data_IF_727410636784
#
_entry.id   IF_727410636784
#
_cell.length_a   1.000
_cell.length_b   1.000
_cell.length_c   1.000
_cell.angle_alpha   90.00
_cell.angle_beta   90.00
_cell.angle_gamma   90.00
#
_symmetry.space_group_name_H-M   'P 1'
#
loop_
_entity.id
_entity.type
_entity.pdbx_description
1 polymer ?
#
# COMPACT_ATOMS: atom_id res chain seq x y z
N UNK A 1 -8.30 10.44 -16.34
CA UNK A 1 -8.53 9.41 -15.19
C UNK A 1 -7.92 7.58 -15.21
N UNK A 2 -6.85 7.58 -16.43
CA UNK A 2 -6.23 6.33 -16.73
C UNK A 2 -5.06 6.02 -15.98
N UNK A 3 -4.17 7.37 -15.10
CA UNK A 3 -2.72 7.28 -14.86
C UNK A 3 -3.55 6.90 -13.05
N UNK A 4 -4.48 6.92 -12.72
CA UNK A 4 -5.17 7.04 -11.57
C UNK A 4 -5.19 5.61 -10.98
N UNK A 5 -5.65 4.77 -12.42
CA UNK A 5 -6.23 2.99 -12.70
C UNK A 5 -4.63 2.35 -12.31
N UNK A 6 -4.18 3.50 -13.17
CA UNK A 6 -2.48 2.38 -13.58
C UNK A 6 -2.15 2.74 -12.14
N UNK A 7 -2.14 3.43 -11.49
CA UNK A 7 -1.25 3.18 -10.08
C UNK A 7 -1.93 2.81 -8.82
N UNK A 8 -2.82 2.43 -9.32
CA UNK A 8 -3.74 1.68 -8.12
C UNK A 8 -3.60 -0.32 -8.76
N UNK A 9 -3.27 -0.61 -9.82
CA UNK A 9 -2.76 -1.90 -10.63
C UNK A 9 -1.69 -2.16 -10.24
N UNK A 10 -0.66 -0.71 -10.33
CA UNK A 10 0.77 -0.74 -9.58
C UNK A 10 1.33 -1.58 -8.49
N UNK A 11 0.03 -0.66 -7.36
CA UNK A 11 0.60 -1.33 -6.16
C UNK A 11 -0.09 -2.39 -5.75
N UNK A 12 -1.45 -2.78 -6.26
CA UNK A 12 -2.36 -4.08 -6.04
C UNK A 12 -0.98 -5.48 -6.45
N UNK A 13 -0.21 -4.98 -7.45
CA UNK A 13 0.04 -6.37 -8.37
C UNK A 13 1.56 -5.95 -7.90
N UNK A 14 2.44 -4.86 -7.64
CA UNK A 14 3.62 -4.77 -7.59
C UNK A 14 4.17 -4.50 -8.95
N UNK A 15 3.77 -4.56 -10.29
CA UNK A 15 3.93 -4.57 -11.46
C UNK A 15 4.04 -3.44 -12.28
N UNK A 16 4.51 -2.85 -13.04
CA UNK A 16 4.14 -1.60 -14.29
C UNK A 16 2.97 -2.25 -14.80
N UNK A 17 1.76 -1.20 -14.61
CA UNK A 17 0.73 -0.83 -14.82
C UNK A 17 0.53 -0.13 -16.35
N UNK A 18 -0.24 -0.15 -17.41
CA UNK A 18 -0.76 0.33 -18.18
C UNK A 18 -2.18 0.64 -18.49
N UNK A 19 -2.66 1.52 -18.58
CA UNK A 19 -3.97 1.88 -18.59
C UNK A 19 -4.67 2.67 -19.79
N UNK A 20 -5.34 2.50 -20.78
CA UNK A 20 -5.85 3.22 -22.19
C UNK A 20 -7.34 3.45 -22.30
N UNK A 21 -7.96 4.30 -22.50
CA UNK A 21 -8.95 4.52 -23.36
C UNK A 21 -9.27 4.38 -24.91
N UNK A 22 -9.70 3.77 -25.20
CA UNK A 22 -10.21 3.39 -26.94
C UNK A 22 -11.29 4.78 -26.80
N UNK A 23 -10.93 5.54 -28.03
CA UNK A 23 -11.93 6.56 -28.84
C UNK A 23 -11.73 6.31 -29.77
N UNK A 24 -12.99 5.77 -31.10
CA UNK A 24 -12.60 6.07 -32.70
C UNK A 24 -11.47 5.41 -33.48
N UNK A 25 -11.31 3.72 -32.42
CA UNK A 25 -10.00 3.56 -33.06
C UNK A 25 -8.77 3.63 -32.48
N UNK A 26 -8.80 4.60 -31.54
CA UNK A 26 -7.19 5.27 -30.93
C UNK A 26 -7.21 5.08 -29.72
N UNK A 27 -6.36 4.49 -28.84
CA UNK A 27 -6.08 4.26 -27.70
C UNK A 27 -5.18 5.61 -27.53
N UNK A 28 -5.36 5.80 -26.13
CA UNK A 28 -4.60 7.28 -25.58
C UNK A 28 -4.30 6.51 -23.86
N UNK A 29 -3.41 6.11 -23.05
CA UNK A 29 -3.01 5.89 -22.07
C UNK A 29 -1.93 6.45 -21.33
N UNK A 30 -2.18 5.82 -20.14
CA UNK A 30 -0.91 6.47 -19.00
C UNK A 30 -0.68 5.36 -18.32
N UNK A 31 1.08 4.96 -18.24
CA UNK A 31 1.47 4.05 -17.66
C UNK A 31 2.34 4.55 -16.47
N UNK A 32 1.96 3.86 -15.62
CA UNK A 32 2.85 3.58 -13.82
C UNK A 32 3.74 2.61 -13.59
N UNK A 33 4.61 2.48 -13.20
CA UNK A 33 6.21 1.93 -12.98
C UNK A 33 6.30 1.11 -11.36
N UNK A 34 7.35 0.14 -11.42
CA UNK A 34 7.38 0.04 -9.67
C UNK A 34 9.08 0.07 -10.13
N UNK A 35 9.97 0.17 -8.85
CA UNK A 35 11.54 0.31 -8.92
C UNK A 35 12.03 -0.61 -9.97
N UNK A 36 13.06 -0.19 -10.39
CA UNK A 36 13.91 -1.04 -11.33
C UNK A 36 13.14 -1.34 -12.42
N UNK A 37 12.51 -1.23 -13.04
CA UNK A 37 11.95 -1.12 -14.33
C UNK A 37 11.62 0.46 -14.93
N UNK A 38 12.45 0.35 -15.93
CA UNK A 38 11.96 1.89 -16.38
C UNK A 38 11.30 1.78 -18.02
N UNK A 39 9.58 2.49 -17.23
CA UNK A 39 8.92 2.36 -18.25
C UNK A 39 8.62 3.09 -19.47
N UNK A 40 9.22 4.33 -19.14
CA UNK A 40 9.72 5.52 -20.00
C UNK A 40 10.54 5.05 -21.10
N UNK A 41 11.45 4.27 -21.02
CA UNK A 41 12.75 4.29 -21.75
C UNK A 41 11.77 2.97 -22.88
N UNK A 42 10.87 1.69 -22.03
CA UNK A 42 10.61 1.01 -22.91
C UNK A 42 9.32 1.89 -23.80
N UNK A 43 8.34 2.58 -23.70
CA UNK A 43 7.44 3.36 -24.02
C UNK A 43 7.99 4.31 -25.04
N UNK A 44 9.45 5.01 -24.93
CA UNK A 44 9.86 5.76 -25.73
C UNK A 44 10.45 4.77 -27.40
N UNK A 45 11.09 3.48 -26.72
CA UNK A 45 11.66 2.74 -27.63
C UNK A 45 10.26 1.88 -28.35
N UNK A 46 9.11 1.29 -28.54
CA UNK A 46 7.85 1.58 -28.92
C UNK A 46 7.26 1.92 -29.59
N UNK A 47 7.38 4.08 -29.36
CA UNK A 47 7.67 4.84 -30.16
C UNK A 47 8.07 5.27 -31.41
N UNK A 48 9.63 4.54 -31.21
CA UNK A 48 10.58 4.45 -32.41
C UNK A 48 10.89 3.59 -32.97
N UNK A 49 10.17 1.95 -32.63
CA UNK A 49 9.73 1.15 -33.69
C UNK A 49 8.51 1.22 -34.28
N UNK A 50 7.14 2.46 -34.14
CA UNK A 50 6.49 2.62 -35.06
C UNK A 50 5.25 1.75 -34.08
N UNK A 51 5.43 1.36 -33.05
CA UNK A 51 3.90 1.12 -32.59
C UNK A 51 3.06 1.86 -31.64
N UNK A 52 3.96 3.00 -31.60
CA UNK A 52 3.31 4.29 -31.25
C UNK A 52 3.05 5.42 -32.14
N UNK A 53 1.94 5.98 -32.13
CA UNK A 53 1.67 7.39 -32.28
C UNK A 53 2.61 8.31 -31.88
N UNK A 54 1.93 8.39 -30.10
CA UNK A 54 2.90 9.35 -29.33
C UNK A 54 3.30 8.14 -28.29
N UNK A 55 4.92 8.39 -28.00
CA UNK A 55 5.24 7.91 -26.94
C UNK A 55 6.39 9.05 -26.07
N UNK A 56 5.95 8.77 -24.89
CA UNK A 56 7.38 9.30 -23.68
C UNK A 56 7.18 9.16 -22.39
N UNK A 57 7.77 9.77 -21.65
CA UNK A 57 8.10 9.44 -20.10
C UNK A 57 9.26 9.48 -19.19
N UNK A 58 9.05 9.37 -18.26
CA UNK A 58 10.41 8.59 -17.11
C UNK A 58 10.57 7.35 -16.61
N UNK A 59 11.37 6.88 -15.80
CA UNK A 59 11.41 5.37 -15.71
C UNK A 59 9.82 5.08 -14.55
N UNK A 60 9.39 5.94 -13.73
CA UNK A 60 8.03 5.57 -13.22
C UNK A 60 6.88 5.99 -13.76
N UNK A 61 6.80 6.69 -14.83
CA UNK A 61 5.22 7.10 -15.09
C UNK A 61 6.04 7.20 -16.81
N UNK A 62 4.85 6.97 -18.11
CA UNK A 62 4.83 7.10 -19.30
C UNK A 62 3.51 7.32 -19.92
N UNK A 63 3.18 8.31 -21.05
CA UNK A 63 1.99 8.32 -21.86
C UNK A 63 2.30 7.78 -23.30
N UNK A 64 1.28 6.94 -23.63
CA UNK A 64 1.19 6.40 -24.74
C UNK A 64 -0.29 6.95 -25.79
N UNK A 65 0.12 6.56 -27.29
CA UNK A 65 -1.35 6.70 -28.15
C UNK A 65 -0.66 6.04 -29.09
N UNK A 66 -1.85 4.75 -29.39
CA UNK A 66 -1.50 4.06 -30.79
C UNK A 66 -3.32 3.76 -31.43
N UNK A 67 -3.06 3.51 -32.59
CA UNK A 67 -4.36 2.82 -33.22
C UNK A 67 -4.62 1.23 -32.61
N UNK A 68 -5.86 1.02 -32.01
CA UNK A 68 -6.41 -0.11 -31.17
C UNK A 68 -5.76 -1.43 -31.88
N UNK A 69 -5.50 -1.24 -32.94
CA UNK A 69 -4.89 -2.68 -33.75
C UNK A 69 -3.69 -3.19 -33.30
N UNK A 70 -2.62 -2.05 -32.86
CA UNK A 70 -1.89 -2.59 -32.41
C UNK A 70 -1.61 -3.07 -31.23
N UNK A 71 -2.46 -2.64 -30.33
CA UNK A 71 -2.24 -3.30 -29.06
C UNK A 71 -1.85 -4.83 -28.70
N UNK A 72 -2.07 -5.31 -29.89
CA UNK A 72 -1.43 -7.07 -29.40
C UNK A 72 -0.52 -6.72 -29.31
N UNK A 73 0.70 -6.05 -30.28
CA UNK A 73 1.75 -5.90 -30.51
C UNK A 73 2.85 -5.19 -30.02
N UNK A 74 2.02 -4.08 -29.29
CA UNK A 74 2.39 -3.41 -28.43
C UNK A 74 2.66 -3.95 -26.85
N UNK A 75 1.36 -5.12 -26.81
CA UNK A 75 1.59 -5.81 -25.65
C UNK A 75 2.72 -6.69 -25.50
N UNK A 76 2.73 -7.78 -26.70
CA UNK A 76 4.21 -8.33 -26.80
C UNK A 76 5.77 -7.60 -26.68
N UNK A 77 6.04 -6.20 -27.36
CA UNK A 77 6.92 -5.84 -27.23
C UNK A 77 7.04 -5.48 -25.64
N UNK A 78 5.84 -5.26 -24.79
CA UNK A 78 5.77 -4.86 -23.81
C UNK A 78 6.72 -5.86 -22.62
N UNK A 79 5.80 -7.13 -22.84
CA UNK A 79 6.19 -8.37 -22.12
C UNK A 79 8.13 -8.77 -22.27
N UNK A 80 8.60 -8.54 -23.50
CA UNK A 80 9.67 -8.94 -23.88
C UNK A 80 10.43 -8.19 -23.24
N UNK A 81 10.18 -6.47 -23.73
CA UNK A 81 11.70 -5.42 -22.51
C UNK A 81 11.06 -5.44 -21.45
N UNK A 82 10.39 -5.75 -20.46
CA UNK A 82 9.55 -5.52 -19.57
C UNK A 82 9.82 -7.16 -18.53
N UNK A 83 10.69 -7.67 -19.39
CA UNK A 83 10.68 -9.48 -18.60
C UNK A 83 11.25 -9.54 -17.42
N UNK A 84 12.42 -8.25 -17.26
CA UNK A 84 12.58 -8.69 -15.23
C UNK A 84 11.11 -8.15 -14.42
N UNK A 85 10.08 -7.66 -14.66
CA UNK A 85 9.10 -7.34 -14.35
C UNK A 85 8.56 -8.23 -13.19
N UNK A 86 8.72 -9.59 -14.21
CA UNK A 86 7.99 -11.26 -14.08
C UNK A 86 8.78 -11.63 -13.06
N UNK A 87 9.68 -11.56 -12.42
CA UNK A 87 10.74 -11.63 -11.49
C UNK A 87 10.50 -10.67 -10.28
N UNK A 88 9.59 -10.27 -10.32
CA UNK A 88 9.30 -9.10 -8.80
C UNK A 88 8.77 -9.96 -8.44
N UNK A 89 8.55 -9.46 -6.43
CA UNK A 89 7.43 -10.49 -5.94
C UNK A 89 6.47 -9.85 -6.13
N UNK A 90 5.04 -10.59 -5.82
CA UNK A 90 3.76 -10.40 -6.13
C UNK A 90 3.32 -9.07 -5.34
N UNK A 91 3.66 -8.77 -3.97
CA UNK A 91 3.60 -7.73 -3.27
C UNK A 91 4.99 -7.19 -2.72
N UNK A 92 5.03 -5.85 -2.12
CA UNK A 92 6.30 -4.98 -1.94
C UNK A 92 6.76 -5.43 -0.87
N UNK A 93 7.84 -5.17 -0.30
CA UNK A 93 8.35 -5.34 1.09
C UNK A 93 7.81 -4.28 1.95
N UNK A 94 7.18 -4.95 3.13
CA UNK A 94 6.56 -3.65 4.56
C UNK A 94 7.98 -3.42 5.25
N UNK A 95 8.46 -2.06 4.59
CA UNK A 95 9.79 -1.24 5.26
C UNK A 95 8.83 -1.19 6.90
N UNK A 96 9.76 -1.97 8.17
CA UNK A 96 9.44 -1.35 9.24
C UNK A 96 10.11 -0.20 9.80
N UNK A 97 10.09 1.37 10.44
CA UNK A 97 10.63 1.72 11.33
C UNK A 97 11.56 1.23 12.29
N UNK A 98 10.63 0.69 13.44
CA UNK A 98 10.91 -0.09 14.54
C UNK A 98 9.93 -0.70 15.03
N UNK A 99 10.73 -1.74 15.93
CA UNK A 99 9.38 -2.54 16.86
C UNK A 99 9.40 -1.85 18.54
N UNK A 100 8.35 -2.27 18.56
CA UNK A 100 7.43 -1.28 19.84
C UNK A 100 6.99 -2.38 20.74
N UNK A 101 7.47 -2.14 22.20
CA UNK A 101 6.56 -2.82 22.66
C UNK A 101 5.33 -2.25 23.33
N UNK A 102 4.15 -3.02 23.79
CA UNK A 102 3.03 -2.46 23.79
C UNK A 102 2.81 -1.30 24.91
N UNK A 103 3.76 -1.18 25.90
CA UNK A 103 4.03 -0.56 27.04
C UNK A 103 4.99 1.23 26.55
N UNK A 104 5.95 1.04 25.16
CA UNK A 104 6.33 1.99 24.83
C UNK A 104 5.67 3.03 23.50
N UNK A 105 4.15 2.08 23.26
CA UNK A 105 3.51 2.97 22.35
C UNK A 105 2.42 3.50 22.80
N UNK A 106 3.14 4.46 23.75
CA UNK A 106 1.87 5.79 24.34
C UNK A 106 2.17 7.25 23.88
N UNK A 107 1.24 7.82 24.31
CA UNK A 107 1.28 9.13 23.98
C UNK A 107 2.02 9.92 23.79
N UNK A 108 2.81 10.07 24.20
CA UNK A 108 4.62 10.91 24.34
C UNK A 108 5.50 10.14 22.91
N UNK A 109 5.50 9.17 23.11
CA UNK A 109 6.28 8.81 21.48
C UNK A 109 4.80 9.16 20.45
N UNK A 110 3.73 9.14 20.55
CA UNK A 110 3.00 9.02 19.30
C UNK A 110 3.06 10.62 19.00
N UNK A 111 3.14 11.66 20.14
CA UNK A 111 3.29 13.08 19.91
C UNK A 111 4.83 13.78 19.21
N UNK A 112 6.15 12.72 19.58
CA UNK A 112 7.74 13.16 19.00
C UNK A 112 7.13 12.71 17.77
N UNK A 113 6.23 11.35 16.93
CA UNK A 113 6.41 11.21 15.96
C UNK A 113 5.74 11.81 15.02
N UNK A 114 4.35 12.69 15.50
CA UNK A 114 3.78 13.49 14.82
C UNK A 114 4.73 14.61 14.47
N UNK A 115 5.55 15.05 14.82
CA UNK A 115 6.66 16.21 15.15
C UNK A 115 7.81 15.70 13.70
N UNK A 116 7.76 14.54 13.04
CA UNK A 116 8.98 14.19 12.07
C UNK A 116 8.00 14.20 10.46
N UNK A 117 6.64 14.80 10.83
CA UNK A 117 6.32 15.54 9.56
C UNK A 117 6.45 16.84 8.85
N UNK A 118 5.77 17.19 8.22
CA UNK A 118 4.54 16.81 6.88
C UNK A 118 5.47 15.26 6.17
N UNK A 119 4.33 14.43 6.72
CA UNK A 119 4.66 13.10 5.93
C UNK A 119 4.32 12.93 4.34
N UNK A 120 5.06 12.31 3.47
CA UNK A 120 4.30 11.71 2.08
C UNK A 120 5.53 11.41 1.22
N UNK A 121 5.92 11.68 0.13
CA UNK A 121 6.43 11.39 -0.47
C UNK A 121 8.36 11.42 -0.17
N UNK A 122 8.97 10.77 -0.07
CA UNK A 122 10.46 11.20 0.70
C UNK A 122 10.61 11.51 1.96
N UNK A 123 9.25 11.25 2.43
CA UNK A 123 9.06 11.19 4.40
C UNK A 123 8.08 10.52 4.74
N UNK A 124 8.31 9.13 4.48
CA UNK A 124 7.17 8.44 4.46
C UNK A 124 6.45 8.26 6.41
N UNK A 125 5.46 8.17 6.54
CA UNK A 125 5.08 7.95 7.93
C UNK A 125 5.95 6.86 8.70
N UNK A 126 6.49 6.58 10.03
CA UNK A 126 7.15 6.10 10.39
C UNK A 126 5.87 4.56 10.51
N UNK A 127 6.58 3.25 10.46
CA UNK A 127 5.99 2.06 10.17
C UNK A 127 6.24 1.42 11.39
N UNK A 128 5.16 1.01 12.72
CA UNK A 128 6.03 0.34 13.62
C UNK A 128 5.30 -0.67 13.44
N UNK A 129 5.92 -2.12 13.83
CA UNK A 129 5.76 -3.34 14.21
C UNK A 129 5.32 -3.25 16.20
N UNK A 130 4.60 -3.96 16.54
CA UNK A 130 4.56 -4.21 18.18
C UNK A 130 4.11 -6.18 17.94
N UNK A 131 4.85 -6.40 18.21
CA UNK A 131 5.49 -7.81 18.06
C UNK A 131 4.25 -9.38 18.92
N UNK A 132 4.12 -9.99 19.19
CA UNK A 132 3.37 -11.11 19.57
C UNK A 132 2.38 -10.75 20.80
N UNK A 133 1.17 -9.89 20.18
CA UNK A 133 0.54 -9.27 21.03
C UNK A 133 -0.87 -10.47 20.74
N UNK A 134 -1.64 -10.64 21.96
CA UNK A 134 -3.13 -11.37 21.39
C UNK A 134 -4.27 -9.89 21.63
N UNK A 135 -5.32 -10.37 20.99
CA UNK A 135 -6.58 -9.61 20.75
C UNK A 135 -7.50 -9.76 21.99
N UNK A 136 -7.71 -9.08 22.75
CA UNK A 136 -7.99 -9.42 24.28
C UNK A 136 -9.71 -8.60 24.10
N UNK A 137 -9.75 -8.18 22.73
CA UNK A 137 -11.03 -7.64 22.62
C UNK A 137 -11.18 -6.68 21.02
N UNK A 138 -12.32 -7.45 20.59
CA UNK A 138 -12.39 -7.10 18.88
C UNK A 138 -13.77 -6.58 19.04
N UNK A 139 -14.48 -5.70 18.07
CA UNK A 139 -15.70 -5.05 17.75
C UNK A 139 -15.50 -4.21 16.53
N UNK A 140 -16.48 -4.56 15.66
CA UNK A 140 -16.89 -3.70 14.18
C UNK A 140 -17.29 -2.27 14.45
N UNK A 141 -16.44 -1.06 14.19
CA UNK A 141 -17.84 -0.03 14.71
C UNK A 141 -18.08 0.92 13.36
N UNK A 142 -18.54 2.27 13.64
CA UNK A 142 -18.88 3.08 13.13
C UNK A 142 -20.47 2.42 11.90
N UNK A 143 -21.12 3.60 11.28
CA UNK A 143 -21.81 3.10 10.05
C UNK A 143 -22.58 1.52 9.42
N UNK A 144 -20.85 1.68 8.75
CA UNK A 144 -21.10 0.81 7.61
C UNK A 144 -20.21 -0.51 8.37
N UNK A 145 -19.70 -0.70 9.43
CA UNK A 145 -19.42 -1.60 10.30
C UNK A 145 -17.86 -1.90 9.85
N UNK A 146 -17.46 -0.44 8.76
CA UNK A 146 -15.96 -0.93 8.09
C UNK A 146 -15.12 -0.36 8.72
N UNK A 147 -14.64 -0.48 10.12
CA UNK A 147 -13.97 -0.25 11.16
C UNK A 147 -13.51 -1.28 12.04
N UNK A 148 -12.54 -1.88 12.35
CA UNK A 148 -12.24 -2.63 13.26
C UNK A 148 -11.65 -2.16 14.37
N UNK A 149 -12.18 -1.91 15.44
CA UNK A 149 -11.43 -1.79 16.66
C UNK A 149 -10.86 -3.00 17.57
N UNK A 150 -9.53 -3.08 17.98
CA UNK A 150 -9.13 -4.47 18.93
C UNK A 150 -8.70 -3.32 20.12
N UNK A 151 -8.60 -4.14 21.36
CA UNK A 151 -7.59 -3.78 22.65
C UNK A 151 -6.50 -5.20 22.15
N UNK A 152 -5.74 -4.83 22.35
CA UNK A 152 -4.05 -5.77 21.92
C UNK A 152 -3.22 -5.62 23.65
N UNK A 153 -2.66 -6.98 23.70
CA UNK A 153 -2.28 -7.36 25.23
C UNK A 153 -0.96 -8.21 24.50
N UNK A 154 0.44 -7.25 25.27
CA UNK A 154 1.50 -7.24 24.96
C UNK A 154 2.14 -8.88 25.62
N UNK A 155 3.06 -9.71 25.70
CA UNK A 155 3.81 -10.28 26.33
C UNK A 155 4.42 -9.96 28.12
N UNK A 156 4.55 -9.01 27.88
CA UNK A 156 4.88 -8.04 29.24
C UNK A 156 3.86 -7.37 29.60
N UNK A 157 2.66 -7.95 29.46
CA UNK A 157 1.66 -7.13 29.85
C UNK A 157 1.31 -5.43 29.22
N UNK A 158 0.31 -4.88 29.38
CA UNK A 158 0.04 -3.59 28.80
C UNK A 158 -1.05 -3.65 28.20
N UNK A 159 -1.50 -2.58 27.43
CA UNK A 159 -2.63 -3.02 26.68
C UNK A 159 -2.76 -1.51 25.56
N UNK A 160 -2.67 -1.61 24.58
CA UNK A 160 -2.55 -1.15 23.38
C UNK A 160 -4.07 -1.16 22.58
N UNK A 161 -4.80 0.29 22.05
CA UNK A 161 -5.91 0.49 21.48
C UNK A 161 -5.34 0.43 20.00
N UNK A 162 -5.86 -0.48 18.94
CA UNK A 162 -5.48 -0.51 17.50
C UNK A 162 -6.70 -0.42 16.66
N UNK A 163 -6.98 0.20 15.18
CA UNK A 163 -8.04 0.17 14.76
C UNK A 163 -7.08 -0.16 13.12
N UNK A 164 -8.03 -1.09 12.60
CA UNK A 164 -7.88 -1.39 11.05
C UNK A 164 -9.42 -0.75 10.54
N UNK A 165 -8.72 0.49 9.51
CA UNK A 165 -9.80 1.32 8.88
C UNK A 165 -10.13 0.26 7.31
N UNK A 166 -11.30 0.76 7.55
CA UNK A 166 -12.00 0.15 5.69
C UNK A 166 -11.15 -1.26 5.77
N UNK A 167 -11.29 -2.34 6.75
CA UNK A 167 -11.73 -3.40 6.72
C UNK A 167 -12.47 -4.57 6.03
N UNK A 168 -11.65 -5.51 5.30
CA UNK A 168 -12.16 -5.81 3.86
C UNK A 168 -13.53 -7.56 4.82
N UNK A 169 -13.77 -8.35 3.83
CA UNK A 169 -13.57 -9.49 5.07
C UNK A 169 -12.99 -10.30 4.29
N UNK A 170 -11.22 -10.09 4.63
CA UNK A 170 -10.11 -10.86 4.45
C UNK A 170 -9.55 -11.80 5.68
N UNK A 171 -8.45 -12.15 5.57
CA UNK A 171 -7.74 -13.16 6.65
C UNK A 171 -7.02 -12.10 7.86
N UNK A 172 -7.10 -10.59 7.43
CA UNK A 172 -6.72 -10.16 8.56
C UNK A 172 -7.85 -9.57 9.63
N UNK A 173 -8.85 -9.26 8.89
CA UNK A 173 -9.90 -8.93 9.52
C UNK A 173 -10.30 -9.88 10.52
N UNK A 174 -10.56 -11.16 9.62
CA UNK A 174 -10.75 -12.48 10.46
C UNK A 174 -9.49 -12.39 11.70
N UNK A 175 -8.38 -12.36 11.40
CA UNK A 175 -7.27 -12.70 12.66
C UNK A 175 -7.59 -11.49 13.78
N UNK A 176 -7.98 -10.62 13.13
CA UNK A 176 -8.58 -9.53 14.62
C UNK A 176 -9.85 -9.41 15.43
N UNK A 177 -10.49 -9.98 14.30
CA UNK A 177 -11.75 -10.58 15.43
C UNK A 177 -11.60 -11.69 16.13
N UNK A 178 -10.96 -12.32 15.95
CA UNK A 178 -10.37 -13.99 16.98
C UNK A 178 -9.64 -13.51 18.40
N UNK A 179 -10.76 -12.94 19.18
CA UNK A 179 -10.56 -12.70 20.74
C UNK A 179 -9.71 -14.09 21.09
N UNK A 180 -8.62 -13.90 21.61
CA UNK A 180 -8.08 -15.11 22.38
C UNK A 180 -7.54 -16.24 21.55
N UNK A 181 -7.19 -15.44 20.05
CA UNK A 181 -6.46 -16.39 19.24
C UNK A 181 -5.19 -16.70 19.32
N UNK A 182 -4.24 -17.10 18.49
CA UNK A 182 -2.66 -16.95 18.71
C UNK A 182 -2.05 -15.81 19.00
N UNK A 183 -0.67 -15.29 19.06
CA UNK A 183 -0.68 -13.87 19.06
C UNK A 183 -0.02 -13.79 17.68
N UNK A 184 -0.09 -12.49 17.15
CA UNK A 184 0.03 -11.79 16.59
C UNK A 184 0.98 -10.71 16.59
N UNK A 185 2.28 -10.64 14.97
CA UNK A 185 2.84 -9.58 15.16
C UNK A 185 2.12 -8.37 14.44
N UNK A 186 1.41 -7.46 15.03
CA UNK A 186 0.55 -6.07 14.45
C UNK A 186 1.96 -5.01 13.96
N UNK A 187 1.80 -4.54 12.61
CA UNK A 187 2.28 -3.69 11.82
C UNK A 187 1.10 -2.55 11.84
N UNK A 188 1.87 -1.21 11.60
CA UNK A 188 0.70 -0.11 11.90
C UNK A 188 1.82 1.09 12.08
N UNK A 189 0.76 2.68 12.04
CA UNK A 189 1.26 3.68 12.65
C UNK A 189 1.11 4.00 13.66
N UNK A 190 2.00 4.52 14.91
CA UNK A 190 1.29 5.69 15.64
C UNK A 190 0.88 6.69 16.24
N UNK A 191 0.24 7.39 16.00
CA UNK A 191 -0.80 8.45 16.33
C UNK A 191 -1.60 8.95 17.22
N UNK A 192 -1.32 10.48 18.22
CA UNK A 192 -1.36 10.75 18.66
C UNK A 192 -3.08 11.45 18.60
N UNK A 193 -4.01 10.86 18.83
CA UNK A 193 -5.05 10.88 19.18
C UNK A 193 -5.17 11.87 20.54
N UNK A 194 -5.97 13.26 20.48
CA UNK A 194 -7.27 14.22 21.37
C UNK A 194 -8.47 13.50 21.12
N UNK A 195 -8.68 13.23 22.48
CA UNK A 195 -10.22 13.22 22.38
C UNK A 195 -10.75 13.63 24.24
N UNK A 196 -11.80 15.08 24.24
CA UNK A 196 -12.23 15.80 25.26
C UNK A 196 -11.12 15.76 26.49
N UNK A 197 -9.92 16.50 25.77
CA UNK A 197 -8.91 16.77 26.40
C UNK A 197 -7.92 15.88 26.84
N UNK A 198 -8.18 14.86 26.45
CA UNK A 198 -6.63 13.98 26.58
C UNK A 198 -6.52 13.02 25.59
N UNK A 199 -4.77 13.25 25.67
CA UNK A 199 -4.17 12.49 24.42
C UNK A 199 -4.02 11.19 24.71
N UNK A 200 -4.02 9.95 23.97
CA UNK A 200 -3.86 9.11 23.71
C UNK A 200 -2.96 8.47 22.44
N UNK A 201 -2.37 7.32 22.73
CA UNK A 201 -1.52 6.77 21.68
C UNK A 201 -2.99 5.58 21.02
N UNK A 202 -3.06 6.28 19.87
CA UNK A 202 -3.70 4.85 18.85
C UNK A 202 -2.53 4.35 18.02
N UNK A 203 -3.01 3.18 17.66
CA UNK A 203 -2.14 2.19 17.05
C UNK A 203 -3.10 2.20 15.31
N UNK A 204 -3.03 2.09 14.02
CA UNK A 204 -3.21 1.62 13.36
C UNK A 204 -3.01 0.82 12.38
N UNK A 205 -3.35 -0.03 11.93
CA UNK A 205 -3.41 -1.36 11.62
C UNK A 205 -3.05 -1.31 9.93
N UNK A 206 -2.21 -1.04 9.57
CA UNK A 206 -1.50 -1.66 8.20
C UNK A 206 -1.67 -3.57 7.54
N UNK A 207 -1.30 -4.12 8.62
CA UNK A 207 -0.85 -5.52 8.40
C UNK A 207 -0.62 -6.22 9.63
N UNK A 208 -0.91 -7.52 9.08
CA UNK A 208 -0.51 -8.11 11.00
C UNK A 208 -0.16 -10.14 10.24
N UNK A 209 1.01 -10.61 11.03
CA UNK A 209 1.19 -11.62 10.21
C UNK A 209 1.20 -12.89 12.05
N UNK A 210 0.63 -14.15 11.76
CA UNK A 210 1.38 -14.90 12.87
C UNK A 210 2.66 -14.83 13.47
N UNK A 211 2.59 -14.89 14.51
CA UNK A 211 3.94 -14.96 15.57
C UNK A 211 4.27 -16.59 15.88
#
# INVERSE_FOLDING_TARGET
MVGIVAGRIKEKFNRPALVAGIVEGVAKGSGRSVPGVDLGAAVIAARQSGLLKTGGGHAMAAGFGLVAENLSAFHAFLDERLVQASALPSATDLTLEAVLAVAGADAGLAEMVSKLGPFGNGNEEPLFVVPRVRVVKSERIGKDASTIRVMVEGEGGGRLKALLFRAKEDELASALLRVGGAPLHLAGYLRAESWNGRVSAGFFITDAAPA
#
